data_IF_190448480348
#
_entry.id   IF_190448480348
#
_cell.length_a   1.000
_cell.length_b   1.000
_cell.length_c   1.000
_cell.angle_alpha   90.00
_cell.angle_beta   90.00
_cell.angle_gamma   90.00
#
_symmetry.space_group_name_H-M   'P 1'
#
loop_
_entity.id
_entity.type
_entity.pdbx_description
1 polymer ?
#
# COMPACT_ATOMS: atom_id res chain seq x y z
N UNK A 1 0.10 10.06 8.23
CA UNK A 1 -1.56 10.73 8.27
C UNK A 1 -0.87 12.14 7.48
N UNK A 2 -1.75 12.66 7.18
CA UNK A 2 -1.59 14.49 6.64
C UNK A 2 -2.24 15.62 7.70
N UNK A 3 -2.00 16.71 7.48
CA UNK A 3 -3.20 17.78 7.88
C UNK A 3 -4.72 17.09 7.64
N UNK A 4 -4.86 17.30 6.47
CA UNK A 4 -5.87 16.94 5.85
C UNK A 4 -6.71 15.39 6.72
N UNK A 5 -6.32 14.61 6.80
CA UNK A 5 -6.33 13.63 7.53
C UNK A 5 -7.30 13.98 8.87
N UNK A 6 -6.39 14.59 9.58
CA UNK A 6 -6.63 14.82 10.70
C UNK A 6 -8.01 15.76 10.96
N UNK A 7 -8.15 17.21 9.37
CA UNK A 7 -9.53 17.23 9.39
C UNK A 7 -10.45 16.74 8.71
N UNK A 8 -10.36 15.62 8.74
CA UNK A 8 -11.37 14.88 8.10
C UNK A 8 -12.08 15.01 7.15
N UNK A 9 -10.73 15.41 5.64
CA UNK A 9 -11.05 15.99 4.58
C UNK A 9 -11.07 14.43 3.53
N UNK A 10 -11.48 14.51 2.46
CA UNK A 10 -11.26 13.31 1.22
C UNK A 10 -9.59 14.14 0.37
N UNK A 11 -8.61 13.48 1.41
CA UNK A 11 -7.47 13.15 0.95
C UNK A 11 -7.04 12.05 -0.40
N UNK A 12 -7.41 12.33 -1.65
CA UNK A 12 -7.23 11.57 -2.73
C UNK A 12 -6.08 11.96 -3.23
N UNK A 13 -6.28 11.60 -4.73
CA UNK A 13 -4.92 11.71 -5.72
C UNK A 13 -4.65 13.23 -5.81
N UNK A 14 -5.48 13.96 -5.83
CA UNK A 14 -5.63 15.62 -6.50
C UNK A 14 -4.63 16.24 -5.50
N UNK A 15 -5.15 15.19 -4.53
CA UNK A 15 -4.14 16.70 -2.88
C UNK A 15 -2.88 15.54 -2.57
N UNK A 16 -1.50 16.65 -3.09
CA UNK A 16 -0.27 15.74 -2.77
C UNK A 16 -0.16 16.29 -1.02
N UNK A 17 -0.06 15.90 0.06
CA UNK A 17 0.24 16.32 0.88
C UNK A 17 1.23 15.95 1.43
N UNK A 18 1.57 16.51 2.50
CA UNK A 18 3.28 15.75 3.33
C UNK A 18 2.45 15.14 4.47
N UNK A 19 3.31 14.48 5.06
CA UNK A 19 3.20 13.71 6.49
C UNK A 19 2.70 14.84 7.27
N UNK A 20 1.95 15.16 8.01
CA UNK A 20 2.25 16.04 9.42
C UNK A 20 2.85 15.63 10.35
N UNK A 21 3.07 16.90 11.55
CA UNK A 21 4.08 15.91 12.44
C UNK A 21 3.32 15.38 13.50
N UNK A 22 2.21 14.94 13.42
CA UNK A 22 1.47 14.13 14.43
C UNK A 22 1.39 12.68 13.11
N UNK A 23 1.71 12.64 12.08
CA UNK A 23 1.85 11.09 10.93
C UNK A 23 3.35 10.85 11.03
N UNK A 24 3.54 11.40 11.63
CA UNK A 24 5.90 11.22 11.50
C UNK A 24 5.55 11.04 13.19
N UNK A 25 5.17 11.67 14.18
CA UNK A 25 5.34 11.04 15.58
C UNK A 25 4.71 9.27 15.38
N UNK A 26 3.46 9.13 14.95
CA UNK A 26 3.15 7.73 15.12
C UNK A 26 4.18 6.62 14.15
N UNK A 27 4.23 7.00 13.25
CA UNK A 27 5.28 6.47 12.18
C UNK A 27 6.72 5.76 13.44
N UNK A 28 7.44 7.08 13.75
CA UNK A 28 8.21 6.65 15.13
C UNK A 28 8.12 6.26 16.06
N UNK A 29 7.16 5.86 16.46
CA UNK A 29 6.16 5.31 17.99
C UNK A 29 5.89 3.88 17.63
N UNK A 30 6.06 3.54 16.64
CA UNK A 30 5.58 2.04 15.92
C UNK A 30 6.95 0.84 15.20
N UNK A 31 6.89 -0.16 15.72
CA UNK A 31 7.98 -1.13 14.98
C UNK A 31 6.97 -1.77 13.88
N UNK A 32 8.11 -1.70 12.71
CA UNK A 32 7.74 -1.99 10.99
C UNK A 32 8.37 -3.22 10.77
N UNK A 33 8.06 -4.19 10.30
CA UNK A 33 8.76 -5.32 9.92
C UNK A 33 9.61 -5.09 9.22
N UNK A 34 11.05 -5.86 9.12
CA UNK A 34 12.47 -5.02 7.88
C UNK A 34 11.72 -5.66 6.56
N UNK A 35 12.39 -4.86 5.54
CA UNK A 35 12.09 -4.96 4.18
C UNK A 35 13.71 -5.40 3.42
N UNK A 36 13.32 -5.92 2.49
CA UNK A 36 14.44 -6.06 0.94
C UNK A 36 13.78 -5.14 -0.22
N UNK A 37 12.88 -5.13 -0.21
CA UNK A 37 12.39 -3.96 -1.62
C UNK A 37 11.28 -2.86 -0.75
N UNK A 38 10.90 -1.84 -1.28
CA UNK A 38 10.27 -0.81 -1.00
C UNK A 38 9.32 -0.77 -2.67
N UNK A 39 8.02 -0.48 -2.58
CA UNK A 39 7.14 0.11 -3.61
C UNK A 39 6.47 1.39 -2.86
N UNK A 40 5.80 2.20 -3.45
CA UNK A 40 5.02 2.86 -2.51
C UNK A 40 4.08 3.85 -4.08
N UNK A 41 3.49 4.10 -3.40
CA UNK A 41 2.62 5.18 -3.97
C UNK A 41 3.08 6.70 -4.48
N UNK A 42 3.05 7.12 -5.76
CA UNK A 42 3.89 8.29 -5.74
C UNK A 42 3.77 9.47 -4.99
N UNK A 43 2.40 9.19 -4.57
CA UNK A 43 1.98 10.81 -3.12
C UNK A 43 3.12 10.90 -2.01
N UNK A 44 3.27 12.06 -1.72
CA UNK A 44 4.14 12.43 -1.17
C UNK A 44 4.04 11.80 0.51
N UNK A 45 2.83 11.54 0.92
CA UNK A 45 2.51 11.30 2.04
C UNK A 45 3.04 9.83 1.99
N UNK A 46 3.00 9.15 0.76
CA UNK A 46 2.96 7.28 0.75
C UNK A 46 5.12 7.26 0.61
N UNK A 47 5.70 7.91 -0.23
CA UNK A 47 7.32 8.29 0.05
C UNK A 47 7.66 8.58 1.20
N UNK A 48 7.34 9.91 1.69
CA UNK A 48 7.61 9.93 3.23
C UNK A 48 7.44 9.17 3.99
N UNK A 49 6.64 8.78 3.99
CA UNK A 49 6.09 7.08 4.78
C UNK A 49 7.30 6.16 4.83
N UNK A 50 7.66 5.73 3.52
CA UNK A 50 8.47 4.50 3.21
C UNK A 50 10.04 5.02 3.61
N UNK A 51 10.02 6.00 3.43
CA UNK A 51 11.09 6.74 3.31
C UNK A 51 11.70 6.78 5.12
N UNK A 52 10.92 7.24 5.89
CA UNK A 52 10.85 6.96 7.69
C UNK A 52 10.94 6.11 7.85
N UNK A 53 10.72 4.86 7.45
CA UNK A 53 10.34 3.17 8.22
C UNK A 53 11.44 2.36 7.41
N UNK A 54 12.38 3.16 6.21
CA UNK A 54 13.17 2.30 5.53
C UNK A 54 14.51 2.91 4.48
N UNK A 55 14.86 4.20 6.15
CA UNK A 55 15.98 5.00 5.23
C UNK A 55 16.72 4.66 4.50
N UNK A 56 17.65 3.35 4.37
CA UNK A 56 18.12 2.98 3.91
C UNK A 56 17.97 2.21 2.29
N UNK A 57 16.63 2.00 2.02
CA UNK A 57 16.47 1.71 1.09
C UNK A 57 15.48 2.33 -0.15
N UNK A 58 15.99 2.42 -1.53
CA UNK A 58 15.46 3.05 -2.29
C UNK A 58 13.83 2.62 -2.79
N UNK A 59 12.82 3.65 -2.64
CA UNK A 59 11.02 3.54 -2.91
C UNK A 59 11.02 3.59 -4.57
N UNK A 60 10.43 2.61 -4.95
CA UNK A 60 10.03 2.00 -6.21
C UNK A 60 8.66 2.72 -6.04
N UNK A 61 8.12 3.63 -7.21
CA UNK A 61 7.25 4.47 -7.18
C UNK A 61 6.18 3.50 -7.95
N UNK A 62 4.85 3.21 -7.51
CA UNK A 62 3.81 2.29 -8.17
C UNK A 62 2.41 3.40 -8.57
N UNK A 63 2.66 4.31 -9.76
CA UNK A 63 1.41 5.18 -9.69
C UNK A 63 -0.02 4.88 -10.03
N UNK A 64 0.06 3.40 -10.30
CA UNK A 64 -1.13 2.69 -10.27
C UNK A 64 -1.94 2.40 -9.37
N UNK A 65 -1.25 2.41 -7.97
CA UNK A 65 -1.48 2.31 -6.83
C UNK A 65 -1.65 3.95 -6.10
N UNK A 66 -2.09 4.91 -6.79
CA UNK A 66 -2.43 6.22 -5.79
C UNK A 66 -3.94 5.97 -5.27
N UNK A 67 -4.21 6.85 -4.63
CA UNK A 67 -5.45 6.93 -3.83
C UNK A 67 -6.92 7.15 -5.19
N UNK A 68 -7.56 7.61 -4.56
CA UNK A 68 -8.87 7.52 -5.14
C UNK A 68 -9.12 8.66 -5.89
N UNK A 69 -9.44 9.24 -6.86
CA UNK A 69 -9.69 10.46 -7.02
C UNK A 69 -11.44 10.99 -7.15
N UNK A 70 -11.45 11.36 -5.79
CA UNK A 70 -12.56 12.42 -4.72
C UNK A 70 -13.33 13.09 -5.87
N UNK A 71 -12.75 13.46 -6.97
CA UNK A 71 -13.19 14.74 -7.65
C UNK A 71 -13.10 15.86 -7.49
N UNK A 72 -14.97 16.76 -7.25
CA UNK A 72 -15.14 17.83 -6.59
C UNK A 72 -14.98 17.77 -5.43
N UNK A 73 -15.59 16.31 -4.54
CA UNK A 73 -15.16 16.28 -2.98
C UNK A 73 -13.41 16.29 -2.31
N UNK A 74 -12.77 16.72 -3.51
CA UNK A 74 -11.41 16.70 -3.09
C UNK A 74 -10.52 18.24 -2.06
N UNK A 75 -10.17 17.76 -1.08
CA UNK A 75 -9.79 18.68 -0.09
C UNK A 75 -10.83 19.62 0.72
N UNK A 76 -11.94 18.42 0.59
CA UNK A 76 -13.49 19.72 1.56
C UNK A 76 -13.52 18.33 2.66
N UNK A 77 -14.24 18.56 4.17
CA UNK A 77 -14.56 17.54 4.51
C UNK A 77 -16.37 17.33 4.75
N UNK A 78 -16.82 16.71 5.62
CA UNK A 78 -18.16 15.85 5.71
C UNK A 78 -19.22 17.40 5.69
N UNK A 79 -18.53 18.47 6.73
CA UNK A 79 -19.10 20.09 6.81
C UNK A 79 -19.51 20.75 5.97
N UNK A 80 -18.29 20.86 5.31
CA UNK A 80 -18.32 21.39 4.18
C UNK A 80 -19.48 21.13 2.51
N UNK A 81 -19.35 19.52 3.12
CA UNK A 81 -20.14 18.98 1.61
C UNK A 81 -21.90 18.93 2.23
N UNK A 82 -22.18 19.03 3.52
CA UNK A 82 -23.22 18.69 4.49
C UNK A 82 -24.75 19.39 3.11
N UNK A 83 -24.68 20.48 2.70
CA UNK A 83 -25.32 21.42 2.36
C UNK A 83 -25.52 21.48 0.59
N UNK A 84 -24.22 19.88 0.31
CA UNK A 84 -24.12 19.96 -1.47
C UNK A 84 -24.96 19.05 -1.46
N UNK A 85 -26.46 18.72 -2.64
CA UNK A 85 -27.47 17.67 -2.82
C UNK A 85 -26.41 17.05 -3.64
N UNK A 86 -25.76 17.38 -4.30
CA UNK A 86 -25.14 16.10 -4.77
C UNK A 86 -23.67 14.87 -3.77
N UNK A 87 -23.20 15.57 -2.73
CA UNK A 87 -22.59 14.87 -1.68
C UNK A 87 -23.71 13.93 -0.99
N UNK A 88 -24.80 14.44 -0.84
CA UNK A 88 -26.40 13.96 -0.05
C UNK A 88 -26.74 12.66 -0.98
N UNK A 89 -27.11 12.97 -2.73
CA UNK A 89 -27.22 11.88 -2.90
C UNK A 89 -25.80 10.92 -3.33
N UNK A 90 -24.53 11.05 -2.88
CA UNK A 90 -23.84 10.25 -2.99
C UNK A 90 -23.40 9.34 -1.99
N UNK A 91 -23.97 10.24 -0.66
CA UNK A 91 -24.56 9.37 0.59
C UNK A 91 -25.41 8.14 0.86
N UNK A 92 -26.47 9.06 0.32
CA UNK A 92 -27.69 7.84 -0.18
C UNK A 92 -27.67 6.67 -0.67
N UNK A 93 -26.74 6.98 -1.97
CA UNK A 93 -26.54 5.66 -2.64
C UNK A 93 -25.33 5.02 -1.95
N UNK A 94 -24.86 4.68 -0.34
CA UNK A 94 -23.91 4.15 -0.08
C UNK A 94 -22.48 4.45 -0.75
N UNK A 95 -21.98 5.47 -1.23
CA UNK A 95 -21.36 5.07 -1.83
C UNK A 95 -21.00 4.42 -3.45
N UNK A 96 -21.94 3.86 -3.69
CA UNK A 96 -22.10 3.55 -5.06
C UNK A 96 -22.05 4.58 -6.26
N UNK A 97 -22.67 5.37 -5.97
CA UNK A 97 -22.19 6.96 -7.65
C UNK A 97 -20.86 6.94 -7.38
N UNK A 98 -20.52 7.57 -8.86
CA UNK A 98 -19.03 7.76 -8.86
C UNK A 98 -19.05 9.02 -8.10
N UNK A 99 -17.40 9.48 -7.65
CA UNK A 99 -17.28 10.67 -7.09
C UNK A 99 -17.51 11.83 -8.35
N UNK A 100 -18.15 13.01 -7.91
CA UNK A 100 -18.52 14.10 -9.44
C UNK A 100 -17.27 14.21 -9.64
N UNK A 101 -17.02 14.20 -11.03
CA UNK A 101 -15.71 15.15 -11.72
C UNK A 101 -14.28 14.00 -11.60
N UNK A 102 -14.93 12.30 -10.81
CA UNK A 102 -14.11 12.31 -10.25
C UNK A 102 -13.71 10.31 -10.58
N UNK A 103 -13.24 9.73 -10.15
CA UNK A 103 -13.16 7.91 -10.43
C UNK A 103 -15.02 7.55 -9.28
N UNK A 104 -15.40 6.55 -10.26
CA UNK A 104 -16.10 5.33 -9.73
C UNK A 104 -15.35 4.54 -8.66
N UNK A 105 -16.36 4.19 -7.95
CA UNK A 105 -15.17 2.96 -6.65
C UNK A 105 -15.29 1.77 -7.53
N UNK A 106 -15.87 1.28 -8.08
CA UNK A 106 -15.58 0.09 -8.95
C UNK A 106 -14.31 0.63 -10.05
N UNK A 107 -14.26 1.94 -10.84
CA UNK A 107 -13.00 1.83 -11.47
C UNK A 107 -11.34 1.68 -10.45
N UNK A 108 -11.58 2.38 -9.26
CA UNK A 108 -10.50 2.80 -8.22
C UNK A 108 -9.98 0.95 -7.75
N UNK A 109 -11.28 0.44 -7.75
CA UNK A 109 -11.19 -0.88 -7.19
C UNK A 109 -10.58 -2.16 -8.01
N UNK A 110 -11.05 -1.77 -9.76
CA UNK A 110 -10.33 -2.62 -10.44
C UNK A 110 -8.96 -2.27 -10.55
N UNK A 111 -9.10 -0.48 -10.71
CA UNK A 111 -7.13 -0.44 -10.85
C UNK A 111 -6.09 -0.52 -10.15
N UNK A 112 -6.79 -0.59 -8.55
CA UNK A 112 -6.09 -1.43 -7.29
C UNK A 112 -5.70 -2.92 -7.57
N UNK A 113 -6.54 -3.72 -7.59
CA UNK A 113 -6.86 -4.93 -8.33
C UNK A 113 -5.44 -5.54 -9.47
N UNK A 114 -5.81 -4.81 -10.30
CA UNK A 114 -4.93 -4.86 -11.26
C UNK A 114 -3.61 -4.53 -11.19
N UNK A 115 -3.47 -3.68 -10.94
CA UNK A 115 -2.33 -2.86 -10.43
C UNK A 115 -1.18 -3.93 -9.24
N UNK A 116 -1.92 -4.01 -8.10
CA UNK A 116 -1.38 -5.28 -7.46
C UNK A 116 -1.11 -6.08 -8.13
N UNK A 117 -1.98 -7.02 -8.56
CA UNK A 117 -1.58 -8.23 -9.51
C UNK A 117 -0.31 -8.14 -9.71
N UNK A 118 -0.04 -7.42 -11.13
CA UNK A 118 0.71 -6.76 -11.97
C UNK A 118 2.01 -6.66 -11.19
N UNK A 119 2.07 -6.02 -10.11
CA UNK A 119 3.22 -5.57 -9.11
C UNK A 119 3.42 -7.28 -8.50
N UNK A 120 2.56 -8.13 -8.23
CA UNK A 120 3.17 -9.53 -7.59
C UNK A 120 3.56 -10.27 -8.56
N UNK A 121 3.44 -10.03 -9.91
CA UNK A 121 3.96 -10.60 -10.78
C UNK A 121 5.63 -10.41 -10.99
N UNK A 122 5.63 -8.94 -10.98
CA UNK A 122 7.42 -8.58 -11.09
C UNK A 122 8.11 -8.68 -10.11
N UNK A 123 7.69 -8.75 -8.73
CA UNK A 123 8.17 -9.02 -7.73
C UNK A 123 8.78 -11.16 -7.70
N UNK A 124 7.81 -11.48 -8.20
CA UNK A 124 8.27 -13.30 -8.49
C UNK A 124 9.15 -13.39 -9.24
N UNK A 125 9.28 -12.26 -10.74
CA UNK A 125 10.31 -12.68 -11.55
C UNK A 125 11.81 -12.02 -11.11
N UNK A 126 11.54 -10.88 -9.91
CA UNK A 126 12.69 -10.51 -9.87
C UNK A 126 13.13 -11.33 -8.20
N UNK A 127 12.43 -12.12 -7.75
CA UNK A 127 12.78 -13.05 -7.18
C UNK A 127 13.78 -14.37 -7.84
N UNK A 128 13.22 -14.90 -8.75
CA UNK A 128 13.50 -16.01 -9.44
C UNK A 128 15.13 -15.47 -10.31
N UNK A 129 15.01 -14.28 -10.81
CA UNK A 129 16.58 -14.07 -11.04
C UNK A 129 16.91 -13.82 -10.30
N UNK A 130 16.93 -13.42 -8.78
CA UNK A 130 18.06 -13.23 -7.52
C UNK A 130 18.00 -14.38 -6.93
N UNK A 131 17.31 -15.64 -6.93
CA UNK A 131 17.60 -16.67 -6.87
C UNK A 131 18.52 -17.89 -8.07
N UNK A 132 18.53 -17.04 -9.55
CA UNK A 132 19.04 -17.70 -10.26
C UNK A 132 20.50 -17.20 -10.27
N UNK A 133 20.57 -15.82 -10.02
CA UNK A 133 22.10 -15.67 -10.01
C UNK A 133 23.11 -15.54 -8.91
N UNK A 134 22.55 -16.19 -7.48
CA UNK A 134 23.05 -16.82 -6.82
C UNK A 134 23.41 -18.04 -6.78
N UNK A 135 22.96 -18.77 -7.30
CA UNK A 135 23.25 -20.24 -7.97
C UNK A 135 24.39 -20.46 -8.51
N UNK A 136 24.83 -19.26 -9.62
CA UNK A 136 25.71 -18.78 -10.76
C UNK A 136 26.92 -18.79 -9.72
N UNK A 137 26.80 -17.56 -8.89
CA UNK A 137 28.25 -16.98 -8.13
C UNK A 137 28.53 -18.32 -7.19
N UNK A 138 27.92 -19.35 -6.62
CA UNK A 138 28.16 -20.21 -5.49
C UNK A 138 28.90 -21.25 -6.27
N UNK A 139 28.79 -21.39 -7.93
CA UNK A 139 29.29 -22.68 -8.89
C UNK A 139 30.62 -22.16 -8.65
N UNK A 140 31.31 -20.78 -8.78
CA UNK A 140 33.18 -20.53 -9.28
C UNK A 140 33.67 -19.95 -8.11
N UNK A 141 32.65 -19.99 -6.37
CA UNK A 141 34.01 -19.57 -5.04
C UNK A 141 34.43 -21.44 -5.03
N UNK A 142 35.50 -21.36 -4.70
CA UNK A 142 36.73 -21.93 -3.99
C UNK A 142 36.20 -22.29 -2.11
N UNK A 143 36.22 -23.44 -2.03
CA UNK A 143 35.77 -23.17 -0.17
C UNK A 143 37.23 -22.49 0.41
N UNK A 144 36.82 -21.20 0.77
CA UNK A 144 38.33 -20.80 1.54
C UNK A 144 38.37 -19.07 2.24
N UNK A 145 37.55 -18.82 2.49
CA UNK A 145 37.40 -17.51 3.83
C UNK A 145 35.96 -16.78 4.14
N UNK A 146 36.31 -17.05 5.34
CA UNK A 146 35.13 -16.40 6.62
C UNK A 146 34.47 -15.26 6.02
N UNK A 147 33.01 -15.52 5.62
CA UNK A 147 31.80 -14.65 5.56
C UNK A 147 31.16 -14.30 7.49
N UNK A 148 31.11 -13.27 7.20
CA UNK A 148 30.08 -13.05 8.64
C UNK A 148 28.32 -13.46 8.28
N UNK A 149 28.13 -13.61 9.44
CA UNK A 149 26.47 -14.31 9.57
C UNK A 149 25.66 -13.34 9.29
N UNK A 150 25.27 -13.65 7.39
CA UNK A 150 23.88 -12.84 6.96
C UNK A 150 22.82 -13.95 6.33
N UNK A 151 21.74 -13.63 7.02
CA UNK A 151 20.90 -14.17 6.69
C UNK A 151 21.00 -15.75 6.15
N UNK A 152 20.18 -16.63 6.75
CA UNK A 152 20.15 -17.90 6.00
C UNK A 152 19.54 -17.96 3.80
N UNK A 153 20.51 -18.58 3.54
CA UNK A 153 20.36 -18.48 1.65
C UNK A 153 18.99 -18.27 0.85
N UNK A 154 17.96 -18.85 1.71
CA UNK A 154 16.94 -18.92 1.25
C UNK A 154 15.57 -19.17 2.09
N UNK A 155 15.55 -17.50 2.20
CA UNK A 155 14.42 -16.85 3.29
C UNK A 155 13.60 -16.18 1.51
N UNK A 156 12.20 -16.06 1.43
CA UNK A 156 11.58 -15.26 0.31
C UNK A 156 12.13 -13.73 0.86
N UNK A 157 11.85 -13.26 -0.41
CA UNK A 157 11.94 -11.52 -0.34
C UNK A 157 11.07 -10.67 0.69
N UNK A 158 11.73 -10.16 1.65
CA UNK A 158 10.17 -9.34 2.09
C UNK A 158 10.21 -8.17 1.46
N UNK A 159 9.07 -7.61 1.46
CA UNK A 159 8.33 -6.38 -0.03
C UNK A 159 7.49 -5.53 0.96
N UNK A 160 7.67 -4.27 1.34
CA UNK A 160 6.89 -3.62 1.69
C UNK A 160 6.14 -2.55 0.92
N UNK A 161 4.98 -2.39 0.47
CA UNK A 161 3.92 -1.51 -0.32
C UNK A 161 3.32 -1.01 0.30
N UNK A 162 3.92 0.81 0.31
CA UNK A 162 3.15 2.07 1.23
C UNK A 162 2.09 2.19 0.21
N UNK A 163 1.09 2.36 0.51
CA UNK A 163 0.00 2.92 0.29
C UNK A 163 -1.23 3.49 0.65
N UNK A 164 -2.74 3.98 0.31
CA UNK A 164 -3.52 4.43 1.31
C UNK A 164 -4.49 3.18 1.41
N UNK A 165 -5.54 4.07 2.69
CA UNK A 165 -6.44 3.39 2.98
C UNK A 165 -7.35 2.68 2.13
N UNK A 166 -7.68 3.22 1.20
CA UNK A 166 -8.61 2.88 0.30
C UNK A 166 -7.86 1.73 -0.64
N UNK A 167 -6.62 2.03 -0.94
CA UNK A 167 -6.20 0.86 -2.08
C UNK A 167 -5.91 -0.15 -1.08
N UNK A 168 -5.59 -0.30 -0.33
CA UNK A 168 -5.34 -1.50 0.99
C UNK A 168 -6.94 -2.37 0.65
N UNK A 169 -8.24 -1.49 1.38
CA UNK A 169 -9.26 -2.03 0.98
C UNK A 169 -9.36 -2.35 -0.17
N UNK A 170 -9.47 -2.23 -0.62
CA UNK A 170 -9.35 -2.71 -2.56
C UNK A 170 -8.72 -4.05 -2.62
N UNK A 171 -7.60 -3.98 -2.38
CA UNK A 171 -6.67 -5.16 -2.66
C UNK A 171 -6.97 -6.38 -1.93
N UNK A 172 -7.06 -5.63 -0.85
CA UNK A 172 -7.82 -6.58 0.58
C UNK A 172 -8.62 -7.60 0.01
N UNK A 173 -9.83 -7.02 -0.63
CA UNK A 173 -11.15 -7.71 -0.38
C UNK A 173 -10.99 -8.77 -1.45
N UNK A 174 -10.44 -7.96 -3.01
CA UNK A 174 -9.77 -9.35 -3.86
C UNK A 174 -9.43 -10.47 -3.26
N UNK A 175 -7.94 -10.05 -2.37
CA UNK A 175 -6.61 -11.08 -2.49
C UNK A 175 -6.53 -11.42 -0.99
N UNK A 176 -7.11 -11.05 0.25
CA UNK A 176 -7.36 -11.03 1.49
C UNK A 176 -8.15 -12.83 1.38
N UNK A 177 -7.57 -13.71 2.35
CA UNK A 177 -7.99 -14.91 2.85
C UNK A 177 -8.00 -15.18 4.62
N UNK A 178 -8.82 -15.39 5.25
CA UNK A 178 -10.51 -15.18 4.74
C UNK A 178 -10.69 -13.78 3.90
N UNK A 179 -12.30 -14.69 3.50
CA UNK A 179 -12.65 -13.13 2.85
C UNK A 179 -13.73 -12.27 3.91
N UNK A 180 -13.30 -10.99 3.23
CA UNK A 180 -14.31 -10.11 3.87
C UNK A 180 -15.08 -9.04 3.16
N UNK A 181 -16.09 -8.15 3.53
CA UNK A 181 -16.20 -7.16 2.71
C UNK A 181 -15.24 -6.09 2.53
N UNK A 182 -15.26 -5.34 1.79
CA UNK A 182 -14.59 -3.79 1.81
C UNK A 182 -14.29 -3.42 2.74
N UNK A 183 -15.15 -2.86 3.42
CA UNK A 183 -14.94 -1.81 4.55
C UNK A 183 -14.20 -2.84 5.70
N UNK A 184 -14.35 -3.95 6.19
CA UNK A 184 -13.73 -4.38 7.05
C UNK A 184 -11.91 -4.78 6.94
N UNK A 185 -11.69 -4.39 5.90
CA UNK A 185 -10.23 -4.28 5.79
C UNK A 185 -9.88 -2.96 5.89
N UNK A 186 -11.00 -1.88 6.75
CA UNK A 186 -10.26 -0.63 6.95
C UNK A 186 -9.23 -0.71 8.04
N UNK A 187 -8.11 0.03 7.83
CA UNK A 187 -7.25 0.20 9.14
C UNK A 187 -6.76 1.67 9.10
N UNK A 188 -6.04 2.07 10.67
CA UNK A 188 -6.07 3.16 10.83
C UNK A 188 -4.89 3.71 10.27
N UNK A 189 -4.27 5.18 10.47
CA UNK A 189 -3.62 5.35 9.48
C UNK A 189 -1.81 5.20 10.52
N UNK A 190 -0.94 4.53 9.57
CA UNK A 190 0.05 3.73 9.99
C UNK A 190 -0.09 2.66 10.21
N UNK A 191 -0.99 1.58 10.50
CA UNK A 191 -0.92 0.08 10.03
C UNK A 191 -1.62 -0.40 8.90
N UNK A 192 -1.39 -1.07 8.79
CA UNK A 192 -1.58 -2.52 7.52
C UNK A 192 -1.69 -3.64 8.09
N UNK A 193 -1.34 -4.66 6.51
CA UNK A 193 -1.17 -6.11 6.65
C UNK A 193 -0.19 -6.21 6.85
N UNK A 194 0.47 -7.41 7.10
CA UNK A 194 1.71 -8.68 6.57
C UNK A 194 0.94 -9.63 5.76
N UNK A 195 1.32 -9.45 4.44
CA UNK A 195 0.57 -10.97 3.43
C UNK A 195 1.51 -11.66 3.74
N UNK A 196 0.94 -13.26 3.49
CA UNK A 196 1.43 -14.33 3.04
C UNK A 196 0.68 -15.04 2.04
N UNK A 197 1.39 -15.75 1.27
CA UNK A 197 0.96 -16.26 0.05
C UNK A 197 0.02 -17.20 0.39
N UNK A 198 -0.92 -17.77 -0.42
CA UNK A 198 -1.46 -19.06 0.34
C UNK A 198 -1.01 -19.90 -1.52
N UNK A 199 -0.57 -20.81 -0.82
CA UNK A 199 0.06 -21.95 -2.36
C UNK A 199 -0.82 -22.24 -2.73
N UNK A 200 -0.91 -21.96 -4.35
CA UNK A 200 -1.55 -22.68 -5.44
C UNK A 200 -2.84 -21.71 -5.89
N UNK A 201 -3.18 -20.28 -5.34
CA UNK A 201 -3.58 -19.38 -5.56
C UNK A 201 -3.34 -18.15 -5.42
N UNK A 202 -4.25 -17.56 -6.24
CA UNK A 202 -3.83 -16.00 -5.84
C UNK A 202 -4.61 -14.99 -4.63
N UNK A 203 -4.88 -15.86 -3.70
CA UNK A 203 -4.97 -15.42 -2.96
C UNK A 203 -3.93 -15.21 -1.07
N UNK A 204 -4.09 -14.20 -0.08
CA UNK A 204 -2.63 -14.22 0.77
C UNK A 204 -3.26 -13.99 2.00
N UNK A 205 -3.63 -15.21 3.20
CA UNK A 205 -2.88 -15.01 4.14
C UNK A 205 -2.72 -13.81 4.93
N UNK A 206 -3.62 -13.31 5.58
CA UNK A 206 -2.83 -11.79 6.18
C UNK A 206 -2.92 -11.70 7.94
N UNK A 207 -2.01 -10.38 8.49
CA UNK A 207 -2.10 -10.55 9.77
C UNK A 207 -2.09 -9.35 9.83
N UNK A 208 -2.85 -8.96 10.90
CA UNK A 208 -2.52 -6.60 11.12
C UNK A 208 -1.10 -6.52 12.05
N UNK A 209 -0.67 -5.31 11.28
CA UNK A 209 0.09 -5.03 11.57
C UNK A 209 -0.47 -3.96 12.36
N UNK A 210 0.22 -3.99 14.17
CA UNK A 210 -0.24 -2.99 15.38
C UNK A 210 -0.06 -1.06 14.58
#
# INVERSE_FOLDING_TARGET
>A
MTQGNLEGRYIGCRTDEPLCKEGIRLLKGSVYPSADRIYASPMRRCVETAQILWEKISVVPVPVLQECDFGDFENKNYQELSDDPVYQAWIDSGGTLPFPGGESMEAFKRRCQSGFAELVLQIRELEMQFFADRKSKTRTETPGMGFSEGRSQNLPLRVALVVHGGTIMAIMERFGFPKKDYFDYQVKNGCGYVLTPVEGTDLWNYQCLP
#
